data_IF_419843512080
#
_entry.id   IF_419843512080
#
_cell.length_a   1.000
_cell.length_b   1.000
_cell.length_c   1.000
_cell.angle_alpha   90.00
_cell.angle_beta   90.00
_cell.angle_gamma   90.00
#
_symmetry.space_group_name_H-M   'P 1'
#
loop_
_entity.id
_entity.type
_entity.pdbx_description
1 polymer ?
#
# COMPACT_ATOMS: atom_id res chain seq x y z
N UNK A 1 -4.63 12.23 7.32
CA UNK A 1 -4.49 11.40 6.38
C UNK A 1 -4.48 12.09 5.01
N UNK A 2 -3.36 11.85 3.90
CA UNK A 2 -3.41 12.17 3.00
C UNK A 2 -3.72 11.16 1.76
N UNK A 3 -4.90 11.71 0.88
CA UNK A 3 -5.38 10.86 0.00
C UNK A 3 -5.36 11.54 -1.65
N UNK A 4 -4.76 11.11 -2.35
CA UNK A 4 -4.23 11.55 -3.56
C UNK A 4 -5.78 11.78 -4.57
N UNK A 5 -5.90 12.74 -5.26
CA UNK A 5 -6.58 12.17 -6.95
C UNK A 5 -6.69 10.55 -7.31
N UNK A 6 -8.59 10.66 -7.54
CA UNK A 6 -8.81 9.40 -8.32
C UNK A 6 -8.16 8.19 -7.79
N UNK A 7 -8.12 8.47 -6.56
CA UNK A 7 -8.26 7.11 -5.85
C UNK A 7 -9.29 6.21 -5.53
N UNK A 8 -9.28 4.93 -5.89
CA UNK A 8 -10.48 4.11 -5.55
C UNK A 8 -10.00 3.31 -4.30
N UNK A 9 -11.11 3.35 -2.95
CA UNK A 9 -10.50 2.86 -1.60
C UNK A 9 -12.14 2.19 -1.36
N UNK A 10 -11.59 0.99 -1.03
CA UNK A 10 -12.70 -0.18 -1.05
C UNK A 10 -13.41 0.51 0.00
N UNK A 11 -14.91 0.84 0.48
CA UNK A 11 -15.02 0.84 2.15
C UNK A 11 -15.28 0.08 2.95
N UNK A 12 -14.19 -1.47 2.31
CA UNK A 12 -13.64 -2.60 3.25
C UNK A 12 -13.13 -2.37 3.80
N UNK A 13 -11.75 -1.44 2.93
CA UNK A 13 -10.42 -1.50 3.23
C UNK A 13 -10.92 -0.77 4.89
N UNK A 14 -9.17 -0.98 5.52
CA UNK A 14 -9.24 -0.51 6.80
C UNK A 14 -8.16 0.28 6.87
N UNK A 15 -8.09 2.16 6.53
CA UNK A 15 -6.81 2.52 6.98
C UNK A 15 -6.97 2.93 8.47
N UNK A 16 -5.46 2.68 9.21
CA UNK A 16 -6.07 2.90 10.54
C UNK A 16 -5.95 4.29 10.95
N UNK A 17 -6.88 4.56 11.64
CA UNK A 17 -6.75 5.92 11.81
C UNK A 17 -6.51 6.39 13.26
N UNK A 18 -6.56 5.36 14.07
CA UNK A 18 -6.09 5.44 15.43
C UNK A 18 -4.52 5.71 15.75
N UNK A 19 -4.57 6.45 17.19
CA UNK A 19 -3.21 6.68 17.49
C UNK A 19 -1.96 7.23 16.34
N UNK A 20 -2.31 7.68 15.42
CA UNK A 20 -1.52 8.46 13.98
C UNK A 20 -2.72 8.55 12.99
N UNK A 21 -3.26 9.58 13.32
CA UNK A 21 -4.84 9.47 12.54
C UNK A 21 -3.97 10.53 10.93
N UNK A 22 -3.24 11.10 10.61
CA UNK A 22 -2.59 11.69 10.01
C UNK A 22 -1.48 10.56 9.06
N UNK A 23 -1.49 9.32 9.64
CA UNK A 23 0.27 9.01 9.22
C UNK A 23 -0.06 8.35 8.22
N UNK A 24 -0.79 7.76 7.26
CA UNK A 24 -1.09 7.54 6.20
C UNK A 24 -1.51 7.92 4.89
N UNK A 25 -0.55 8.51 3.90
CA UNK A 25 -0.30 8.93 2.68
C UNK A 25 -0.49 8.30 1.35
N UNK A 26 -1.26 8.50 0.93
CA UNK A 26 -1.61 7.62 -0.80
C UNK A 26 -1.34 8.14 -1.51
N UNK A 27 -0.80 8.17 -2.68
CA UNK A 27 -0.69 9.22 -3.90
C UNK A 27 -1.70 8.80 -5.14
N UNK A 28 -1.72 9.56 -5.84
CA UNK A 28 -2.58 9.76 -7.06
C UNK A 28 -3.21 8.29 -7.76
N UNK A 29 -4.22 7.94 -8.20
CA UNK A 29 -4.61 6.96 -9.03
C UNK A 29 -4.45 5.91 -8.22
N UNK A 30 -3.94 5.88 -7.26
CA UNK A 30 -3.91 4.23 -6.27
C UNK A 30 -5.34 3.66 -5.69
N UNK A 31 -5.35 2.42 -6.06
CA UNK A 31 -6.54 1.93 -5.66
C UNK A 31 -6.14 0.85 -4.50
N UNK A 32 -7.26 0.79 -3.39
CA UNK A 32 -7.08 -0.17 -2.31
C UNK A 32 -7.90 -1.09 -2.14
N UNK A 33 -7.78 -2.37 -2.04
CA UNK A 33 -8.77 -3.42 -2.25
C UNK A 33 -9.28 -4.08 -1.44
N UNK A 34 -10.58 -4.59 -1.29
CA UNK A 34 -11.41 -5.08 -0.01
C UNK A 34 -10.89 -5.60 1.43
N UNK A 35 -11.08 -5.27 2.11
CA UNK A 35 -10.14 -6.14 3.17
C UNK A 35 -8.61 -5.93 3.56
N UNK A 36 -8.28 -5.03 2.65
CA UNK A 36 -6.62 -4.30 3.14
C UNK A 36 -6.68 -3.57 4.21
N UNK A 37 -5.19 -3.81 4.83
CA UNK A 37 -5.29 -3.57 5.58
C UNK A 37 -3.78 -2.13 5.90
N UNK A 38 -4.13 -0.47 6.06
CA UNK A 38 -2.52 0.13 6.28
C UNK A 38 -2.77 1.10 7.43
N UNK A 39 -1.43 0.48 7.98
CA UNK A 39 -1.28 1.11 9.26
C UNK A 39 -0.14 1.97 9.75
N UNK A 40 -0.41 3.20 10.40
CA UNK A 40 0.66 3.76 10.69
C UNK A 40 1.08 4.00 12.32
N UNK A 41 0.98 3.15 13.12
CA UNK A 41 1.39 2.89 14.50
C UNK A 41 2.08 1.14 14.36
N UNK A 42 2.96 1.15 15.54
CA UNK A 42 2.97 -0.14 15.57
C UNK A 42 2.60 -0.34 17.23
N UNK A 43 1.42 -1.54 18.17
CA UNK A 43 1.12 -0.73 18.74
C UNK A 43 2.24 -1.80 19.92
N UNK A 44 3.08 -3.04 19.73
CA UNK A 44 3.87 -3.36 20.21
C UNK A 44 5.43 -2.77 20.54
N UNK A 45 5.50 -1.44 19.81
CA UNK A 45 6.69 -1.28 19.95
C UNK A 45 6.54 0.02 20.38
N UNK A 46 5.22 0.35 20.66
CA UNK A 46 4.68 2.19 20.80
C UNK A 46 5.14 2.65 19.80
N UNK A 47 5.23 2.67 18.86
CA UNK A 47 5.42 3.41 17.40
C UNK A 47 4.58 3.97 16.80
N UNK A 48 5.05 5.29 16.55
CA UNK A 48 3.92 6.35 15.24
C UNK A 48 4.87 6.33 14.20
N UNK A 49 4.64 5.77 13.02
CA UNK A 49 5.55 6.23 11.97
C UNK A 49 4.48 6.07 10.64
N UNK A 50 4.70 7.42 10.06
CA UNK A 50 3.92 7.98 9.02
C UNK A 50 4.25 6.65 7.81
N UNK A 51 3.34 6.13 7.30
CA UNK A 51 3.31 4.98 5.89
C UNK A 51 2.72 5.45 4.91
N UNK A 52 3.98 5.35 4.00
CA UNK A 52 3.96 5.97 2.54
C UNK A 52 3.40 5.32 1.54
N UNK A 53 2.26 5.42 0.70
CA UNK A 53 2.10 4.20 -0.70
C UNK A 53 1.98 5.51 -1.97
N UNK A 54 2.59 5.67 -3.32
CA UNK A 54 2.98 5.89 -4.06
C UNK A 54 1.33 6.12 -4.71
N UNK A 55 2.02 6.82 -6.32
CA UNK A 55 1.06 6.59 -7.42
C UNK A 55 0.83 5.69 -7.94
N UNK A 56 -0.23 5.27 -8.31
CA UNK A 56 -1.18 3.94 -9.95
C UNK A 56 -0.13 2.42 -9.02
N UNK A 57 -0.92 2.93 -7.75
CA UNK A 57 0.17 1.51 -6.85
C UNK A 57 -2.06 0.67 -6.70
N UNK A 58 -1.65 -0.53 -6.57
CA UNK A 58 -2.38 -1.92 -6.89
C UNK A 58 -2.57 -2.11 -4.97
N UNK A 59 -3.19 -1.47 -3.94
CA UNK A 59 -3.09 -2.70 -2.74
C UNK A 59 -4.31 -3.89 -2.88
N UNK A 60 -3.75 -4.90 -3.04
CA UNK A 60 -4.32 -6.00 -3.15
C UNK A 60 -5.09 -6.26 -2.09
N UNK A 61 -6.49 -7.51 -2.53
CA UNK A 61 -7.14 -8.28 -1.37
C UNK A 61 -6.73 -8.69 -0.21
N UNK A 62 -7.24 -7.97 1.01
CA UNK A 62 -6.65 -9.07 2.50
C UNK A 62 -5.05 -8.34 2.70
N UNK A 63 -4.56 -7.65 1.79
CA UNK A 63 -3.05 -7.14 2.16
C UNK A 63 -3.22 -6.27 3.57
N UNK A 64 -2.12 -6.40 4.16
CA UNK A 64 -1.74 -5.77 5.48
C UNK A 64 -0.36 -4.92 4.90
N UNK A 65 -0.52 -3.53 5.46
CA UNK A 65 0.64 -3.21 5.14
C UNK A 65 0.87 -2.70 6.22
N UNK A 66 2.39 -2.68 6.98
CA UNK A 66 2.46 -2.25 8.46
C UNK A 66 3.28 -1.33 8.25
N UNK A 67 3.37 -0.19 9.43
CA UNK A 67 3.64 1.17 9.95
C UNK A 67 5.12 1.40 9.57
N UNK A 68 5.29 2.57 8.87
CA UNK A 68 6.89 2.82 8.78
C UNK A 68 6.94 2.69 7.33
N UNK A 69 6.29 2.27 6.65
CA UNK A 69 7.13 1.76 5.57
C UNK A 69 6.81 2.78 4.16
N UNK A 70 7.47 2.65 2.77
CA UNK A 70 7.39 3.31 1.72
C UNK A 70 6.89 2.38 0.67
N UNK A 71 5.85 2.81 0.28
CA UNK A 71 5.76 2.00 -0.76
C UNK A 71 5.87 2.67 -2.32
N UNK A 72 6.83 2.48 -3.38
CA UNK A 72 6.80 3.34 -4.57
C UNK A 72 5.97 3.60 -5.04
N UNK A 73 5.87 4.02 -6.52
CA UNK A 73 4.95 4.34 -7.68
C UNK A 73 4.80 3.03 -8.27
N UNK A 74 3.75 2.84 -8.87
CA UNK A 74 3.47 1.44 -10.02
C UNK A 74 3.94 0.63 -9.26
N UNK A 75 3.42 0.36 -8.05
CA UNK A 75 3.23 -1.09 -7.67
C UNK A 75 2.10 -1.88 -7.13
N UNK A 76 1.92 -3.12 -7.28
CA UNK A 76 1.16 -3.73 -7.10
C UNK A 76 1.67 -4.99 -6.14
N UNK A 77 0.33 -4.80 -4.65
CA UNK A 77 0.82 -5.78 -3.94
C UNK A 77 -0.13 -6.91 -3.50
N UNK A 78 -0.01 -7.72 -4.43
CA UNK A 78 -0.82 -9.00 -4.26
C UNK A 78 -1.08 -9.36 -2.60
N UNK A 79 -2.40 -10.68 -2.21
CA UNK A 79 -2.83 -10.26 -1.11
C UNK A 79 -1.81 -10.47 -0.08
N UNK A 80 -0.91 -10.04 0.50
CA UNK A 80 0.57 -10.15 1.13
C UNK A 80 0.16 -9.51 2.49
N UNK A 81 1.44 -9.51 3.78
CA UNK A 81 1.88 -8.74 4.78
C UNK A 81 3.12 -8.68 4.18
N UNK A 82 3.00 -6.82 4.10
CA UNK A 82 4.51 -6.33 3.33
C UNK A 82 5.08 -5.93 5.09
N UNK A 83 6.53 -6.19 5.11
CA UNK A 83 7.07 -5.89 6.42
C UNK A 83 7.94 -4.94 6.03
N UNK A 84 8.32 -4.50 4.72
CA UNK A 84 9.64 -3.77 4.10
C UNK A 84 9.19 -2.96 3.29
N UNK A 85 9.65 -1.54 3.23
CA UNK A 85 9.33 -1.20 1.60
C UNK A 85 9.67 -1.62 0.71
N UNK A 86 8.94 -1.20 -0.22
CA UNK A 86 8.98 -1.72 -2.15
C UNK A 86 9.39 -0.34 -2.71
N UNK A 87 10.46 -0.45 -3.91
CA UNK A 87 10.75 0.29 -4.12
C UNK A 87 9.67 0.42 -6.09
N UNK A 88 9.61 1.19 -6.64
CA UNK A 88 8.39 1.67 -7.39
C UNK A 88 8.63 0.70 -8.79
N UNK A 89 7.85 0.30 -9.50
CA UNK A 89 7.74 -0.46 -10.39
C UNK A 89 8.06 -2.29 -10.44
N UNK A 90 7.30 -2.24 -8.90
CA UNK A 90 7.27 -3.50 -8.85
C UNK A 90 5.84 -4.79 -7.96
N UNK A 91 6.50 -6.21 -8.86
CA UNK A 91 5.07 -6.53 -8.33
C UNK A 91 5.41 -7.14 -6.83
N UNK A 92 4.79 -7.05 -6.18
CA UNK A 92 5.13 -8.08 -4.18
C UNK A 92 4.33 -8.83 -4.13
N UNK A 93 4.21 -10.34 -3.33
CA UNK A 93 3.61 -10.62 -2.97
C UNK A 93 4.01 -11.72 -1.66
N UNK A 94 3.06 -12.73 -1.09
CA UNK A 94 3.13 -13.42 -0.04
C UNK A 94 3.30 -12.78 1.47
N UNK A 95 3.88 -13.97 2.44
CA UNK A 95 3.29 -13.53 3.88
C UNK A 95 5.11 -14.12 4.31
N UNK A 96 6.23 -13.20 4.46
CA UNK A 96 6.28 -11.98 4.31
C UNK A 96 6.26 -11.75 2.37
N UNK A 97 5.33 -10.48 2.11
CA UNK A 97 5.70 -9.88 0.89
C UNK A 97 7.04 -9.96 0.39
N UNK A 98 7.45 -10.61 -1.17
CA UNK A 98 8.64 -10.44 -1.66
C UNK A 98 8.38 -9.77 -3.21
N UNK A 99 9.51 -9.50 -3.73
CA UNK A 99 9.65 -8.75 -5.04
C UNK A 99 9.32 -10.11 -5.63
N UNK A 100 8.21 -10.20 -6.84
CA UNK A 100 7.60 -11.21 -7.68
C UNK A 100 8.93 -10.77 -9.01
N UNK A 101 8.21 -9.95 -9.45
CA UNK A 101 8.66 -8.95 -10.90
C UNK A 101 8.64 -7.48 -10.77
N UNK A 102 10.03 -6.84 -11.59
CA UNK A 102 10.21 -5.99 -11.64
C UNK A 102 10.12 -5.52 -12.75
N UNK A 103 10.15 -3.54 -12.96
CA UNK A 103 10.19 -3.30 -14.54
C UNK A 103 8.56 -3.48 -14.94
N UNK A 104 7.21 -3.26 -14.12
CA UNK A 104 6.43 -3.10 -14.38
C UNK A 104 5.64 -1.55 -14.43
N UNK A 105 4.66 -1.37 -15.65
CA UNK A 105 4.26 -0.41 -15.54
C UNK A 105 2.40 -0.65 -14.82
N UNK A 106 2.15 0.30 -14.16
CA UNK A 106 0.30 0.59 -13.94
C UNK A 106 0.04 1.44 -14.01
N UNK A 107 -1.31 1.52 -14.54
CA UNK A 107 -2.80 2.65 -14.48
C UNK A 107 -3.50 2.31 -14.29
N UNK A 108 -4.36 3.10 -13.36
CA UNK A 108 -5.61 2.93 -13.11
C UNK A 108 -5.90 1.47 -12.75
N UNK A 109 -5.34 0.85 -11.87
CA UNK A 109 -5.67 -0.80 -11.75
C UNK A 109 -4.91 -1.41 -11.70
N UNK A 110 -4.51 -1.34 -13.55
CA UNK A 110 -4.06 -2.28 -13.85
C UNK A 110 -2.76 -2.63 -14.55
N UNK A 111 -1.81 -3.53 -14.62
CA UNK A 111 -0.77 -3.92 -14.84
C UNK A 111 -0.65 -3.82 -16.60
N UNK A 112 0.07 -2.71 -16.83
CA UNK A 112 0.08 -2.93 -18.20
C UNK A 112 1.17 -3.45 -19.12
N UNK A 113 0.69 -4.20 -20.20
CA UNK A 113 1.25 -5.22 -20.51
C UNK A 113 2.26 -5.05 -21.78
N UNK A 114 3.24 -4.79 -22.03
CA UNK A 114 4.40 -4.75 -23.09
C UNK A 114 4.61 -6.04 -24.13
#
# INVERSE_FOLDING_TARGET
>A
MDIGKNCRISWKAHLDKSINPKGIHIGDNTWVLSGAMILAHDHCRSLKADTYIGKNCVIGVRSIIMPGLSIGNQVVIGGSVVTKSIHSNCIAAGNPAKILKENVNVQNGKILMN
#
